data_IF_589188647148
#
_entry.id   IF_589188647148
#
_cell.length_a   1.000
_cell.length_b   1.000
_cell.length_c   1.000
_cell.angle_alpha   90.00
_cell.angle_beta   90.00
_cell.angle_gamma   90.00
#
_symmetry.space_group_name_H-M   'P 1'
#
loop_
_entity.id
_entity.type
_entity.pdbx_description
1 polymer ?
#
# COMPACT_ATOMS: atom_id res chain seq x y z
N UNK A 1 -1.24 29.08 16.97
CA UNK A 1 -1.56 29.17 15.26
C UNK A 1 -0.66 28.53 14.83
N UNK A 2 -0.73 27.58 13.91
CA UNK A 2 0.30 26.64 13.03
C UNK A 2 -0.68 25.77 12.32
N UNK A 3 -1.41 26.52 10.96
CA UNK A 3 -2.12 25.87 10.24
C UNK A 3 -1.16 24.90 9.01
N UNK A 4 -1.69 23.75 9.50
CA UNK A 4 -2.32 22.77 8.57
C UNK A 4 -2.15 23.18 6.96
N UNK A 5 -1.01 22.39 6.70
CA UNK A 5 -1.15 22.69 5.32
C UNK A 5 -0.40 20.93 4.74
N UNK A 6 -1.45 20.29 4.36
CA UNK A 6 -1.19 18.94 3.58
C UNK A 6 -2.50 19.35 2.97
N UNK A 7 -2.18 19.78 2.13
CA UNK A 7 -3.67 19.61 0.96
C UNK A 7 -3.88 18.87 -0.15
N UNK A 8 -4.44 18.26 -0.61
CA UNK A 8 -4.47 17.68 -1.97
C UNK A 8 -4.23 16.27 -2.26
N UNK A 9 -4.76 15.39 -1.24
CA UNK A 9 -4.63 13.89 -1.74
C UNK A 9 -5.98 13.75 -2.43
N UNK A 10 -7.15 14.47 -1.60
CA UNK A 10 -8.48 13.50 -1.67
C UNK A 10 -9.41 13.85 -2.92
N UNK A 11 -8.66 14.89 -3.67
CA UNK A 11 -9.99 15.35 -4.81
C UNK A 11 -9.75 14.48 -6.41
N UNK A 12 -8.65 13.74 -6.32
CA UNK A 12 -8.16 13.11 -7.47
C UNK A 12 -9.04 11.84 -7.20
N UNK A 13 -8.77 10.77 -6.05
CA UNK A 13 -10.06 9.66 -5.90
C UNK A 13 -11.07 9.73 -5.49
N UNK A 14 -11.93 10.82 -5.36
CA UNK A 14 -13.24 10.85 -5.21
C UNK A 14 -14.23 11.10 -6.92
N UNK A 15 -13.53 12.22 -7.41
CA UNK A 15 -13.46 12.41 -8.81
C UNK A 15 -13.65 10.95 -10.00
N UNK A 16 -12.88 10.12 -9.78
CA UNK A 16 -13.23 8.95 -10.41
C UNK A 16 -14.11 7.88 -9.96
N UNK A 17 -14.40 8.05 -8.39
CA UNK A 17 -15.42 6.74 -7.92
C UNK A 17 -17.06 7.72 -7.99
N UNK A 18 -17.14 8.70 -8.27
CA UNK A 18 -18.50 9.42 -8.37
C UNK A 18 -18.86 9.83 -9.68
N UNK A 19 -17.80 9.62 -11.28
CA UNK A 19 -18.47 9.73 -12.12
C UNK A 19 -18.64 8.55 -13.08
N UNK A 20 -18.56 7.21 -12.85
CA UNK A 20 -19.55 6.18 -13.23
C UNK A 20 -21.19 6.08 -13.62
N UNK A 21 -21.16 6.04 -14.91
CA UNK A 21 -22.77 6.43 -15.37
C UNK A 21 -23.76 5.38 -14.37
N UNK A 22 -24.44 6.49 -13.88
CA UNK A 22 -26.08 5.47 -13.33
C UNK A 22 -26.83 4.86 -14.31
N UNK A 23 -26.73 4.17 -14.79
CA UNK A 23 -27.80 3.39 -15.55
C UNK A 23 -28.98 3.29 -15.00
N UNK A 24 -30.10 4.58 -15.01
CA UNK A 24 -31.51 3.83 -15.02
C UNK A 24 -32.03 3.78 -16.18
N UNK A 25 -32.84 2.45 -15.75
CA UNK A 25 -33.63 2.04 -16.50
C UNK A 25 -33.34 1.05 -18.08
N UNK A 26 -33.12 -0.18 -17.82
CA UNK A 26 -33.41 -0.94 -18.90
C UNK A 26 -32.07 -2.01 -19.41
N UNK A 27 -31.59 -2.97 -18.33
CA UNK A 27 -30.18 -3.33 -18.39
C UNK A 27 -30.79 -5.15 -18.71
N UNK A 28 -29.97 -5.26 -19.81
CA UNK A 28 -29.50 -6.97 -20.33
C UNK A 28 -28.94 -7.62 -18.94
N UNK A 29 -29.23 -9.09 -18.70
CA UNK A 29 -28.39 -9.67 -17.10
C UNK A 29 -27.26 -9.76 -17.30
N UNK A 30 -27.02 -8.95 -15.83
CA UNK A 30 -25.47 -9.48 -15.54
C UNK A 30 -25.09 -10.68 -15.42
N UNK A 31 -23.88 -11.24 -15.92
CA UNK A 31 -23.36 -12.32 -15.73
C UNK A 31 -22.60 -12.40 -14.18
N UNK A 32 -23.41 -12.83 -13.38
CA UNK A 32 -22.77 -13.14 -12.33
C UNK A 32 -21.19 -13.92 -12.05
N UNK A 33 -20.14 -13.62 -12.65
CA UNK A 33 -18.95 -14.70 -12.57
C UNK A 33 -18.81 -15.25 -11.43
N UNK A 34 -18.71 -16.35 -11.23
CA UNK A 34 -18.33 -17.35 -9.81
C UNK A 34 -16.76 -17.14 -9.29
N UNK A 35 -16.61 -17.42 -8.31
CA UNK A 35 -15.65 -16.70 -7.63
C UNK A 35 -14.55 -17.84 -7.94
N UNK A 36 -12.95 -17.81 -7.72
CA UNK A 36 -12.39 -18.68 -8.38
C UNK A 36 -12.22 -20.10 -7.70
N UNK A 37 -12.17 -19.85 -6.78
CA UNK A 37 -12.60 -21.43 -5.49
C UNK A 37 -13.95 -21.60 -6.32
N UNK A 38 -15.14 -21.55 -6.07
CA UNK A 38 -16.21 -22.35 -6.91
C UNK A 38 -15.72 -22.86 -8.04
N UNK A 39 -15.31 -22.07 -8.89
CA UNK A 39 -14.79 -22.32 -9.91
C UNK A 39 -13.65 -23.43 -10.02
N UNK A 40 -12.48 -23.31 -9.01
CA UNK A 40 -11.53 -24.64 -8.91
C UNK A 40 -12.74 -25.87 -8.29
N UNK A 41 -13.27 -25.50 -7.38
CA UNK A 41 -14.09 -26.47 -6.65
C UNK A 41 -14.82 -27.24 -7.85
N UNK A 42 -15.55 -27.55 -8.89
CA UNK A 42 -16.15 -27.69 -9.96
C UNK A 42 -14.76 -28.43 -10.75
N UNK A 43 -13.52 -27.73 -11.01
CA UNK A 43 -12.85 -28.25 -12.13
C UNK A 43 -12.19 -29.19 -11.41
N UNK A 44 -12.63 -29.99 -9.91
CA UNK A 44 -11.39 -30.93 -9.10
C UNK A 44 -10.42 -30.64 -9.08
N UNK A 45 -10.03 -29.22 -9.60
CA UNK A 45 -8.77 -29.02 -9.00
C UNK A 45 -8.14 -27.64 -7.67
N UNK A 46 -8.96 -27.87 -6.65
CA UNK A 46 -9.36 -26.88 -5.36
C UNK A 46 -8.22 -27.66 -4.09
N UNK A 47 -7.68 -29.56 -4.83
CA UNK A 47 -6.82 -30.07 -3.93
C UNK A 47 -5.45 -29.63 -4.23
N UNK A 48 -5.89 -29.50 -5.78
CA UNK A 48 -3.98 -29.29 -6.33
C UNK A 48 -3.68 -27.32 -6.05
N UNK A 49 -4.46 -26.58 -6.48
CA UNK A 49 -4.30 -25.28 -6.13
C UNK A 49 -4.11 -25.24 -4.35
N UNK A 50 -4.45 -25.73 -3.90
CA UNK A 50 -4.28 -26.06 -2.03
C UNK A 50 -3.09 -26.14 -1.86
N UNK A 51 -2.30 -27.74 -2.44
CA UNK A 51 -1.04 -28.16 -2.99
C UNK A 51 -0.41 -27.41 -3.54
N UNK A 52 -0.24 -26.46 -4.73
CA UNK A 52 0.69 -25.68 -5.05
C UNK A 52 0.74 -24.70 -4.22
N UNK A 53 -0.21 -23.86 -3.32
CA UNK A 53 -0.18 -22.98 -2.30
C UNK A 53 0.20 -23.63 -1.70
N UNK A 54 0.54 -24.78 -1.37
CA UNK A 54 0.88 -25.38 0.17
C UNK A 54 3.22 -25.06 -0.35
N UNK A 55 2.80 -25.87 -1.28
CA UNK A 55 4.52 -25.71 -1.84
C UNK A 55 5.23 -24.48 -2.14
N UNK A 56 4.30 -23.28 -2.60
CA UNK A 56 4.99 -22.12 -2.18
C UNK A 56 4.66 -21.12 -1.16
N UNK A 57 4.58 -22.22 0.25
CA UNK A 57 4.64 -21.77 1.84
C UNK A 57 6.28 -22.39 2.25
N UNK A 58 6.52 -22.73 1.27
CA UNK A 58 8.32 -23.09 2.45
C UNK A 58 9.34 -21.82 2.17
N UNK A 59 8.82 -20.59 1.35
CA UNK A 59 9.77 -19.42 2.42
C UNK A 59 8.90 -18.48 2.54
N UNK A 60 8.94 -18.32 4.35
CA UNK A 60 7.86 -17.66 4.81
C UNK A 60 7.70 -16.08 4.85
N UNK A 61 6.38 -16.20 4.24
CA UNK A 61 5.98 -14.59 3.96
C UNK A 61 4.69 -14.13 3.65
N UNK A 62 3.99 -13.20 4.25
CA UNK A 62 2.49 -12.91 4.24
C UNK A 62 1.89 -12.60 2.43
N UNK A 63 1.38 -13.26 1.87
CA UNK A 63 0.69 -13.04 0.54
C UNK A 63 0.02 -11.82 0.22
N UNK A 64 -0.12 -11.27 -0.66
CA UNK A 64 -1.10 -10.23 -0.78
C UNK A 64 -2.22 -9.97 -2.20
N UNK A 65 -3.02 -9.40 -1.60
CA UNK A 65 -3.95 -9.10 -2.98
C UNK A 65 -4.06 -7.73 -3.39
N UNK A 66 -3.62 -8.02 -4.73
CA UNK A 66 -3.70 -6.16 -5.47
C UNK A 66 -5.64 -6.30 -5.54
N UNK A 67 -5.64 -5.06 -5.71
CA UNK A 67 -7.24 -4.46 -6.04
C UNK A 67 -7.15 -3.12 -7.16
N UNK A 68 -6.78 -3.87 -8.38
CA UNK A 68 -5.96 -3.28 -9.12
C UNK A 68 -5.54 -2.21 -9.39
N UNK A 69 -4.37 -2.58 -8.62
CA UNK A 69 -3.16 -1.75 -8.67
C UNK A 69 -3.37 -0.46 -7.60
N UNK A 70 -3.98 -0.42 -6.84
CA UNK A 70 -4.50 0.28 -6.05
C UNK A 70 -3.94 0.02 -4.44
N UNK A 71 -4.54 -0.92 -4.29
CA UNK A 71 -4.15 -1.52 -2.78
C UNK A 71 -3.91 -2.67 -3.09
N UNK A 72 -2.49 -2.88 -1.78
CA UNK A 72 -2.27 -4.26 -1.92
C UNK A 72 -2.33 -4.58 -0.27
N UNK A 73 -2.81 -5.83 -0.27
CA UNK A 73 -3.66 -5.96 1.00
C UNK A 73 -3.08 -7.65 1.54
N UNK A 74 -3.00 -7.05 3.05
CA UNK A 74 -2.78 -8.61 3.43
C UNK A 74 -4.19 -9.24 4.54
N UNK A 75 -3.99 -10.47 4.63
CA UNK A 75 -4.94 -11.34 5.66
C UNK A 75 -3.97 -11.20 7.07
N UNK A 76 -4.59 -10.72 8.21
CA UNK A 76 -4.74 -11.17 9.56
C UNK A 76 -5.61 -11.21 10.17
N UNK A 77 -4.85 -11.71 11.43
CA UNK A 77 -6.04 -12.50 12.49
C UNK A 77 -5.66 -11.50 13.85
N UNK A 78 -7.02 -11.17 14.25
CA UNK A 78 -7.18 -10.73 15.80
C UNK A 78 -7.59 -11.64 16.81
N UNK A 79 -7.29 -11.97 17.79
CA UNK A 79 -7.97 -12.72 18.95
C UNK A 79 -8.40 -14.18 19.00
N UNK A 80 -8.89 -14.80 19.98
CA UNK A 80 -8.57 -15.88 20.33
C UNK A 80 -10.65 -17.02 20.45
N UNK A 81 -10.92 -17.12 19.49
CA UNK A 81 -10.51 -17.36 18.51
C UNK A 81 -10.42 -16.83 17.17
N UNK A 82 -9.63 -16.83 16.50
CA UNK A 82 -9.39 -15.76 15.46
C UNK A 82 -9.99 -15.45 14.15
N UNK A 83 -10.50 -14.27 14.37
CA UNK A 83 -11.23 -13.20 13.39
C UNK A 83 -10.43 -12.82 12.26
N UNK A 84 -10.63 -12.63 11.05
CA UNK A 84 -9.99 -12.46 9.58
C UNK A 84 -10.26 -11.05 9.43
N UNK A 85 -9.17 -10.08 8.99
CA UNK A 85 -9.54 -8.74 8.46
C UNK A 85 -8.43 -9.01 7.18
N UNK A 86 -8.80 -8.13 6.04
CA UNK A 86 -8.27 -8.32 4.73
C UNK A 86 -7.37 -6.32 5.38
N UNK A 87 -6.61 -6.31 5.18
CA UNK A 87 -5.92 -4.70 5.67
C UNK A 87 -5.06 -4.42 4.72
N UNK A 88 -4.97 -3.34 4.09
CA UNK A 88 -3.67 -2.33 3.86
C UNK A 88 -2.65 -2.60 4.36
N UNK A 89 -1.69 -3.16 4.22
CA UNK A 89 -0.09 -2.95 4.43
C UNK A 89 0.63 -1.61 4.28
N UNK A 90 0.85 -0.67 5.03
CA UNK A 90 1.39 0.45 5.09
C UNK A 90 2.03 1.26 5.60
N UNK A 91 3.43 1.02 4.65
CA UNK A 91 4.36 1.70 5.08
C UNK A 91 4.36 3.25 5.42
N UNK A 92 3.68 4.03 4.78
CA UNK A 92 3.46 5.73 5.40
C UNK A 92 2.56 5.69 7.05
N UNK A 93 2.27 4.20 7.58
CA UNK A 93 1.13 4.77 8.60
C UNK A 93 2.15 3.80 9.82
N UNK A 94 1.56 3.97 11.13
CA UNK A 94 2.48 2.92 12.19
C UNK A 94 1.27 2.66 12.82
N UNK A 95 -0.40 3.05 13.06
CA UNK A 95 -1.12 2.28 14.03
C UNK A 95 -1.38 1.02 13.21
N UNK A 96 -1.97 0.17 14.30
CA UNK A 96 -3.54 -0.71 13.41
C UNK A 96 -4.68 -0.40 14.04
N UNK A 97 -5.79 -0.75 13.04
CA UNK A 97 -7.21 -0.26 13.02
C UNK A 97 -7.77 -1.40 12.34
N UNK A 98 -8.86 -1.14 12.91
CA UNK A 98 -10.10 -2.40 12.63
C UNK A 98 -11.40 -1.87 12.81
N UNK A 99 -12.58 -1.42 11.80
CA UNK A 99 -13.87 -1.28 12.62
C UNK A 99 -14.14 -2.52 13.54
N UNK A 100 -14.67 -1.74 14.22
CA UNK A 100 -15.58 -2.20 15.60
C UNK A 100 -17.07 -2.89 15.55
N UNK A 101 -17.24 -3.94 16.28
CA UNK A 101 -18.76 -4.05 15.93
C UNK A 101 -19.77 -3.34 16.31
N UNK A 102 -19.46 -1.87 16.75
CA UNK A 102 -20.16 -0.77 17.76
C UNK A 102 -20.03 0.36 16.38
N UNK A 103 -19.23 0.11 15.34
CA UNK A 103 -19.60 1.39 14.25
C UNK A 103 -20.84 0.84 13.63
N UNK A 104 -21.90 1.65 13.54
CA UNK A 104 -22.99 1.20 12.96
C UNK A 104 -23.29 2.37 11.82
N UNK A 105 -22.20 3.25 11.11
CA UNK A 105 -22.43 3.53 9.97
C UNK A 105 -22.76 2.85 8.53
N UNK A 106 -23.78 3.06 7.98
CA UNK A 106 -24.66 2.31 6.94
C UNK A 106 -23.65 1.96 5.89
N UNK A 107 -23.04 3.16 5.73
CA UNK A 107 -21.87 3.04 4.49
C UNK A 107 -21.07 1.95 4.69
N UNK A 108 -20.44 1.57 6.03
CA UNK A 108 -19.84 0.20 6.66
C UNK A 108 -20.38 -1.05 6.50
N UNK A 109 -21.36 -1.17 6.39
CA UNK A 109 -22.47 -2.25 6.91
C UNK A 109 -21.87 -3.63 6.27
N UNK A 110 -21.07 -3.50 5.09
CA UNK A 110 -20.38 -4.36 4.65
C UNK A 110 -18.61 -4.98 5.06
N UNK A 111 -18.19 -4.23 5.98
CA UNK A 111 -16.87 -4.15 6.37
C UNK A 111 -17.16 -5.50 7.52
N UNK A 112 -16.20 -6.39 7.73
CA UNK A 112 -15.43 -7.38 8.51
C UNK A 112 -15.53 -6.26 9.82
N UNK A 113 -16.16 -6.59 10.88
CA UNK A 113 -15.73 -5.95 12.32
C UNK A 113 -15.31 -6.38 13.16
N UNK A 114 -14.33 -6.10 14.33
CA UNK A 114 -14.17 -7.04 15.51
C UNK A 114 -15.13 -7.12 16.49
N UNK A 115 -14.86 -8.55 16.71
CA UNK A 115 -15.86 -8.55 18.11
C UNK A 115 -14.89 -8.68 19.18
N UNK A 116 -14.76 -7.73 20.45
CA UNK A 116 -14.07 -8.36 21.20
C UNK A 116 -14.40 -9.05 22.61
N UNK A 117 -16.11 -9.30 22.41
CA UNK A 117 -16.54 -10.35 22.67
C UNK A 117 -16.56 -11.46 22.49
N UNK A 118 -16.14 -11.85 21.25
CA UNK A 118 -15.79 -13.44 21.16
C UNK A 118 -14.42 -13.28 21.28
N UNK A 119 -13.49 -12.82 21.96
CA UNK A 119 -12.08 -13.28 21.80
C UNK A 119 -11.72 -13.54 23.48
N UNK A 120 -11.10 -14.59 24.17
CA UNK A 120 -10.68 -14.66 25.25
C UNK A 120 -9.28 -14.28 25.51
N UNK A 121 -8.49 -13.56 24.63
CA UNK A 121 -7.53 -12.93 24.42
C UNK A 121 -7.75 -11.50 24.25
N UNK A 122 -9.03 -10.71 24.29
CA UNK A 122 -8.95 -9.48 24.04
C UNK A 122 -8.47 -8.81 25.52
N UNK A 123 -8.08 -7.82 25.76
CA UNK A 123 -8.08 -7.37 27.19
C UNK A 123 -8.45 -5.32 26.56
N UNK A 124 -9.46 -5.09 27.70
CA UNK A 124 -10.21 -3.74 27.21
C UNK A 124 -9.17 -2.79 27.83
N UNK A 125 -8.52 -1.90 26.80
CA UNK A 125 -8.20 -0.46 27.12
C UNK A 125 -8.75 0.51 27.63
N UNK A 126 -9.51 0.76 26.05
CA UNK A 126 -10.95 1.81 26.20
C UNK A 126 -10.75 3.56 26.09
N UNK A 127 -9.27 3.51 26.05
CA UNK A 127 -8.63 5.11 25.05
C UNK A 127 -9.40 5.61 24.15
N UNK A 128 -9.56 6.91 24.47
CA UNK A 128 -10.24 7.54 23.01
C UNK A 128 -9.11 7.36 21.70
N UNK A 129 -9.08 7.12 20.55
CA UNK A 129 -8.41 7.05 19.44
C UNK A 129 -8.69 7.75 18.41
N UNK A 130 -7.83 8.71 17.76
CA UNK A 130 -8.63 9.11 15.99
C UNK A 130 -7.01 9.75 15.79
N UNK A 131 -6.98 9.26 14.19
CA UNK A 131 -5.95 9.75 13.44
C UNK A 131 -6.88 10.08 11.69
N UNK A 132 -6.31 11.49 11.50
CA UNK A 132 -6.65 11.39 10.37
C UNK A 132 -5.41 11.05 8.99
N UNK A 133 -6.42 10.21 8.00
CA UNK A 133 -5.53 10.38 6.62
C UNK A 133 -5.90 11.04 5.57
N UNK A 134 -5.03 11.19 4.33
CA UNK A 134 -5.20 11.83 3.22
C UNK A 134 -6.56 11.62 2.63
N UNK A 135 -7.09 10.10 3.35
CA UNK A 135 -8.55 9.68 2.23
C UNK A 135 -9.62 9.77 3.54
N UNK A 136 -9.33 10.59 4.75
CA UNK A 136 -10.22 10.20 5.56
C UNK A 136 -9.60 10.09 7.43
N UNK A 137 -11.21 10.25 8.43
CA UNK A 137 -10.82 9.67 9.74
C UNK A 137 -10.55 8.51 10.03
N UNK A 138 -10.15 7.71 11.18
CA UNK A 138 -10.64 6.74 11.75
C UNK A 138 -10.71 7.18 12.71
N UNK A 139 -11.85 6.94 13.93
CA UNK A 139 -11.68 7.16 15.40
C UNK A 139 -12.43 6.26 15.96
N UNK A 140 -12.31 6.23 17.79
CA UNK A 140 -12.89 5.37 18.48
C UNK A 140 -11.65 4.86 19.66
N UNK A 141 -11.84 3.60 20.16
CA UNK A 141 -11.13 3.20 20.95
C UNK A 141 -10.03 2.59 21.08
N UNK A 142 -8.78 2.44 21.88
CA UNK A 142 -8.07 1.40 21.82
C UNK A 142 -8.41 -0.27 22.41
N UNK A 143 -8.04 -1.57 22.01
CA UNK A 143 -7.74 -2.49 22.58
C UNK A 143 -6.60 -3.20 22.52
N UNK A 144 -6.54 -4.16 22.96
CA UNK A 144 -5.54 -5.07 22.86
C UNK A 144 -6.18 -6.79 22.92
N UNK A 145 -5.38 -6.71 21.76
CA UNK A 145 -5.68 -8.41 21.54
C UNK A 145 -4.35 -9.35 20.76
N UNK A 146 -4.66 -10.38 20.84
CA UNK A 146 -3.64 -11.60 19.84
C UNK A 146 -3.66 -11.09 18.19
N UNK A 147 -2.46 -10.83 17.63
CA UNK A 147 -2.23 -10.45 16.49
C UNK A 147 -1.52 -12.04 15.33
N UNK A 148 -1.95 -12.09 14.50
CA UNK A 148 -1.40 -12.89 13.75
C UNK A 148 -0.86 -12.36 12.42
N UNK A 149 -0.16 -12.69 11.65
CA UNK A 149 0.25 -12.46 10.32
C UNK A 149 0.41 -13.69 9.30
N UNK A 150 0.26 -13.39 8.13
CA UNK A 150 0.32 -14.43 7.35
C UNK A 150 0.10 -15.71 7.35
N UNK A 151 -1.40 -15.90 7.44
CA UNK A 151 -2.11 -17.40 7.64
C UNK A 151 -1.29 -17.67 9.15
N UNK A 152 -1.42 -16.92 10.66
CA UNK A 152 -1.15 -18.05 11.43
C UNK A 152 1.01 -18.06 11.52
N UNK A 153 1.49 -17.50 10.53
CA UNK A 153 2.56 -17.98 10.72
C UNK A 153 3.20 -16.99 11.52
N UNK A 154 3.18 -16.00 12.21
CA UNK A 154 3.68 -15.26 13.10
C UNK A 154 2.55 -14.54 14.05
N UNK A 155 2.72 -15.00 15.19
CA UNK A 155 1.51 -14.64 16.55
C UNK A 155 2.33 -13.46 17.49
N UNK A 156 1.70 -12.96 18.32
CA UNK A 156 2.18 -12.43 19.31
C UNK A 156 1.05 -11.81 19.97
N UNK A 157 1.12 -11.85 21.59
CA UNK A 157 -0.37 -11.74 22.59
C UNK A 157 -0.83 -10.21 22.50
N UNK A 158 0.12 -8.98 22.48
CA UNK A 158 -0.03 -7.93 23.27
C UNK A 158 0.15 -6.69 21.93
N UNK A 159 -0.82 -6.78 21.06
CA UNK A 159 -1.06 -6.14 19.90
C UNK A 159 -2.13 -4.67 20.61
N UNK A 160 -1.83 -3.71 20.94
CA UNK A 160 -2.62 -2.53 20.53
C UNK A 160 -3.17 -1.88 19.74
N UNK A 161 -4.45 -1.73 19.16
CA UNK A 161 -4.93 -1.34 17.86
C UNK A 161 -6.17 -0.89 18.28
N UNK A 162 -6.32 0.12 17.11
CA UNK A 162 -7.79 0.63 17.25
C UNK A 162 -9.08 -0.12 16.96
N UNK A 163 -9.86 -0.03 17.84
CA UNK A 163 -11.48 -0.65 17.24
C UNK A 163 -12.02 0.82 16.67
N UNK A 164 -12.27 0.91 15.35
CA UNK A 164 -13.15 2.19 14.93
C UNK A 164 -14.83 2.35 15.08
N UNK A 165 -15.41 2.83 15.72
CA UNK A 165 -16.67 3.28 15.19
C UNK A 165 -16.84 4.31 14.75
N UNK A 166 -16.12 5.08 14.32
CA UNK A 166 -16.46 6.16 13.35
C UNK A 166 -14.93 5.78 11.79
N UNK A 167 -15.80 5.84 10.98
CA UNK A 167 -14.11 5.90 9.27
C UNK A 167 -15.02 6.54 8.29
N UNK A 168 -14.28 7.13 7.61
CA UNK A 168 -14.47 8.29 6.71
C UNK A 168 -14.76 7.47 5.38
N UNK A 169 -15.77 8.14 4.74
CA UNK A 169 -16.55 7.55 3.80
C UNK A 169 -15.57 6.76 2.56
N UNK A 170 -14.26 7.30 2.05
CA UNK A 170 -12.99 6.62 1.56
C UNK A 170 -12.78 4.67 1.86
N UNK A 171 -13.01 4.73 3.15
CA UNK A 171 -12.80 3.69 3.48
C UNK A 171 -13.94 2.64 4.06
N UNK A 172 -14.79 3.37 3.90
CA UNK A 172 -16.00 2.29 3.80
C UNK A 172 -16.47 1.92 2.92
N UNK A 173 -16.48 2.82 1.97
CA UNK A 173 -17.17 2.69 0.59
C UNK A 173 -16.12 1.63 0.06
N UNK A 174 -14.81 1.55 0.21
CA UNK A 174 -13.76 0.61 -0.69
C UNK A 174 -13.84 -0.80 -0.14
N UNK A 175 -14.55 -1.52 -0.86
CA UNK A 175 -14.94 -3.34 -0.63
C UNK A 175 -13.48 -4.23 -0.26
N UNK A 176 -12.53 -3.62 -0.52
CA UNK A 176 -11.08 -4.31 -0.55
C UNK A 176 -10.45 -4.95 0.43
N UNK A 177 -10.58 -3.67 1.37
CA UNK A 177 -9.90 -3.76 2.99
C UNK A 177 -10.80 -3.66 3.82
N UNK A 178 -10.99 -4.08 5.23
CA UNK A 178 -11.26 -4.04 6.25
C UNK A 178 -10.85 -2.76 6.81
N UNK A 179 -9.53 -2.67 7.20
CA UNK A 179 -8.38 -1.60 8.27
C UNK A 179 -7.28 -1.30 7.46
N UNK A 180 -6.64 -0.81 8.43
CA UNK A 180 -5.20 -0.22 8.04
C UNK A 180 -4.26 -1.34 8.63
N UNK A 181 -2.86 -1.83 8.47
CA UNK A 181 -1.98 -2.46 9.36
C UNK A 181 -0.87 -1.17 9.18
N UNK A 182 -0.08 -0.40 9.91
CA UNK A 182 1.04 0.46 9.88
C UNK A 182 2.32 -0.06 10.04
N UNK A 183 3.23 -0.33 9.10
CA UNK A 183 4.54 -0.71 9.01
C UNK A 183 5.63 0.61 9.06
N UNK A 184 5.31 1.56 9.75
CA UNK A 184 6.08 2.69 10.08
C UNK A 184 6.48 2.54 11.49
N UNK A 185 7.12 3.72 12.01
CA UNK A 185 7.93 4.21 12.84
C UNK A 185 7.20 4.48 14.17
N UNK A 186 7.57 4.30 15.47
CA UNK A 186 6.58 4.52 16.58
C UNK A 186 6.66 6.16 17.12
N UNK A 187 7.81 6.80 16.65
CA UNK A 187 7.42 8.58 16.47
C UNK A 187 6.48 8.89 15.62
N UNK A 188 5.51 8.45 14.20
CA UNK A 188 4.65 8.59 13.37
C UNK A 188 3.08 7.81 14.56
N UNK A 189 3.17 7.42 15.13
CA UNK A 189 2.31 6.37 15.84
C UNK A 189 1.60 7.19 17.09
N UNK A 190 -0.18 7.46 16.41
CA UNK A 190 -0.97 8.23 17.19
C UNK A 190 -0.96 7.80 18.79
N UNK A 191 -1.22 8.44 19.57
CA UNK A 191 -1.16 8.07 21.30
C UNK A 191 -0.03 7.49 21.71
N UNK A 192 1.07 7.13 21.00
CA UNK A 192 2.00 6.26 21.04
C UNK A 192 1.97 4.82 21.20
N UNK A 193 1.03 4.30 20.59
CA UNK A 193 0.52 3.15 20.67
C UNK A 193 2.05 2.40 19.78
N UNK A 194 2.83 1.14 20.56
CA UNK A 194 3.83 0.64 20.17
C UNK A 194 3.14 -0.14 18.51
N UNK A 195 3.74 -0.08 17.34
CA UNK A 195 3.43 -0.50 15.95
C UNK A 195 3.57 -1.93 15.85
N UNK A 196 2.84 -2.30 14.79
CA UNK A 196 3.04 -4.26 14.99
C UNK A 196 4.52 -4.46 14.97
N UNK A 197 5.62 -3.89 13.89
CA UNK A 197 6.38 -4.27 13.45
C UNK A 197 7.37 -4.24 14.89
N UNK A 198 6.87 -3.26 15.74
CA UNK A 198 7.87 -3.03 17.08
C UNK A 198 7.89 -4.39 18.20
N UNK A 199 6.65 -4.66 18.36
CA UNK A 199 6.09 -5.90 18.54
C UNK A 199 6.72 -7.15 18.32
N UNK A 200 7.11 -7.49 16.84
CA UNK A 200 7.38 -8.37 16.15
C UNK A 200 8.98 -8.48 16.37
N UNK A 201 9.82 -7.75 16.48
CA UNK A 201 11.18 -7.34 16.14
C UNK A 201 11.55 -9.06 17.03
N UNK A 202 11.48 -8.60 18.02
CA UNK A 202 12.29 -9.68 19.09
C UNK A 202 12.03 -11.30 18.71
N UNK A 203 11.09 -11.28 17.83
CA UNK A 203 10.63 -12.89 17.32
C UNK A 203 11.43 -13.27 16.08
N UNK A 204 11.84 -11.96 15.26
CA UNK A 204 12.57 -12.06 13.95
C UNK A 204 13.81 -12.48 13.74
N UNK A 205 14.51 -13.46 12.96
CA UNK A 205 15.64 -14.02 12.47
C UNK A 205 16.66 -13.13 12.26
N UNK A 206 15.69 -11.68 11.59
CA UNK A 206 16.57 -10.45 11.43
C UNK A 206 15.65 -9.15 11.28
N UNK A 207 16.03 -8.60 11.84
CA UNK A 207 15.22 -7.44 12.07
C UNK A 207 14.94 -6.28 10.96
N UNK A 208 14.18 -6.87 10.22
CA UNK A 208 13.52 -6.42 8.76
C UNK A 208 12.46 -6.61 8.47
N UNK A 209 12.11 -6.54 7.70
CA UNK A 209 10.97 -7.09 6.35
C UNK A 209 11.41 -7.16 4.81
N UNK A 210 10.93 -7.62 4.06
CA UNK A 210 11.18 -7.36 2.65
C UNK A 210 10.04 -7.49 2.02
N UNK A 211 9.46 -6.46 1.08
CA UNK A 211 8.39 -6.30 0.40
C UNK A 211 8.79 -6.70 -1.12
N UNK A 212 8.09 -7.58 -2.07
CA UNK A 212 8.23 -7.59 -3.45
C UNK A 212 6.57 -7.42 -4.16
N UNK A 213 6.24 -6.53 -4.76
CA UNK A 213 5.47 -6.20 -5.19
C UNK A 213 5.22 -6.94 -6.79
N UNK A 214 3.76 -7.63 -7.31
CA UNK A 214 3.97 -7.71 -8.48
C UNK A 214 2.97 -6.90 -9.25
N UNK A 215 2.90 -6.96 -10.52
CA UNK A 215 1.78 -6.37 -11.39
C UNK A 215 0.47 -7.61 -11.96
N UNK A 216 -0.66 -7.31 -11.66
CA UNK A 216 -1.37 -8.15 -12.40
C UNK A 216 -2.80 -7.38 -12.36
N UNK A 217 -3.00 -6.60 -13.92
CA UNK A 217 -4.63 -5.94 -14.08
C UNK A 217 -5.58 -6.56 -13.76
N UNK A 218 -5.98 -7.48 -12.63
CA UNK A 218 -7.34 -8.30 -12.21
C UNK A 218 -7.06 -8.28 -10.65
N UNK A 219 -8.12 -8.60 -10.06
CA UNK A 219 -8.01 -9.07 -8.88
C UNK A 219 -7.49 -10.51 -8.15
N UNK A 220 -5.80 -10.69 -8.15
CA UNK A 220 -5.21 -12.09 -7.95
C UNK A 220 -4.67 -12.15 -6.87
N UNK A 221 -5.39 -13.27 -6.19
CA UNK A 221 -4.52 -13.81 -5.03
C UNK A 221 -3.16 -13.98 -5.32
N UNK A 222 -1.70 -13.68 -4.55
CA UNK A 222 -0.33 -13.43 -4.89
C UNK A 222 -0.16 -12.73 -5.79
N UNK A 223 -0.70 -11.68 -5.69
CA UNK A 223 0.15 -10.05 -6.32
C UNK A 223 1.24 -9.75 -5.73
N UNK A 224 1.81 -10.26 -4.83
CA UNK A 224 3.20 -9.58 -3.96
C UNK A 224 3.62 -10.56 -2.79
N UNK A 225 4.54 -9.83 -1.86
CA UNK A 225 4.50 -10.85 -0.38
C UNK A 225 5.24 -9.82 0.23
N UNK A 226 5.12 -10.18 1.59
CA UNK A 226 6.02 -9.53 2.80
C UNK A 226 6.47 -10.35 3.44
N UNK A 227 7.49 -10.57 2.82
CA UNK A 227 8.61 -11.61 4.06
C UNK A 227 8.89 -10.88 5.38
N UNK A 228 8.84 -11.58 6.56
CA UNK A 228 9.06 -10.94 7.75
C UNK A 228 9.96 -11.59 7.99
N UNK A 229 11.31 -11.27 8.61
CA UNK A 229 12.33 -11.58 9.16
C UNK A 229 13.13 -11.83 8.17
N UNK A 230 13.27 -11.95 7.49
CA UNK A 230 14.33 -12.39 6.23
C UNK A 230 14.04 -11.58 4.79
N UNK A 231 15.20 -11.78 3.85
CA UNK A 231 15.13 -11.62 2.67
C UNK A 231 14.62 -12.20 1.56
N UNK A 232 13.44 -12.00 0.86
CA UNK A 232 12.96 -12.93 -0.53
C UNK A 232 13.85 -13.01 -1.22
N UNK A 233 14.64 -14.39 -1.06
CA UNK A 233 15.74 -14.85 -1.99
C UNK A 233 15.01 -15.61 -3.55
N UNK A 234 13.75 -15.99 -3.50
CA UNK A 234 12.92 -15.92 -4.93
C UNK A 234 13.09 -14.68 -5.66
N UNK A 235 12.23 -13.83 -5.57
CA UNK A 235 11.60 -12.62 -6.00
C UNK A 235 12.38 -11.13 -6.00
N UNK A 236 13.52 -11.79 -5.49
CA UNK A 236 14.67 -10.20 -5.28
C UNK A 236 15.93 -10.85 -5.42
N UNK A 237 16.39 -9.63 -6.43
CA UNK A 237 17.87 -10.57 -6.73
C UNK A 237 18.91 -10.13 -5.15
N UNK A 238 19.93 -11.17 -5.13
CA UNK A 238 20.53 -11.10 -4.59
C UNK A 238 21.66 -9.75 -3.86
N UNK A 239 21.71 -9.13 -4.69
CA UNK A 239 22.34 -7.82 -4.87
C UNK A 239 21.08 -6.68 -4.26
N UNK A 240 21.84 -6.02 -2.71
CA UNK A 240 20.44 -5.22 -1.89
C UNK A 240 21.87 -4.17 -1.78
N UNK A 241 20.81 -3.21 -2.18
CA UNK A 241 21.68 -1.72 -2.16
C UNK A 241 21.26 -0.64 -0.59
N UNK A 242 21.76 -0.91 0.04
CA UNK A 242 21.52 0.02 1.25
C UNK A 242 21.69 1.42 1.36
N UNK A 243 20.61 2.35 2.16
CA UNK A 243 21.24 3.63 2.22
C UNK A 243 20.29 3.68 3.48
N UNK A 244 20.98 4.68 3.95
CA UNK A 244 20.46 5.02 5.64
C UNK A 244 19.11 5.74 5.74
N UNK A 245 18.32 5.80 6.59
CA UNK A 245 17.42 6.29 7.21
C UNK A 245 17.69 8.06 7.41
N UNK A 246 16.66 9.00 6.65
CA UNK A 246 17.28 10.57 7.42
C UNK A 246 16.68 10.74 8.79
N UNK A 247 15.47 10.21 9.02
CA UNK A 247 14.81 10.00 10.23
C UNK A 247 13.90 9.00 10.66
N UNK A 248 14.07 8.27 12.01
CA UNK A 248 13.07 7.26 12.28
C UNK A 248 11.56 7.41 12.57
N UNK A 249 11.15 8.45 11.05
CA UNK A 249 9.54 8.93 11.30
C UNK A 249 8.92 8.04 10.22
N UNK A 250 8.98 8.34 9.33
CA UNK A 250 9.01 7.61 7.90
C UNK A 250 9.85 6.42 7.27
N UNK A 251 10.06 5.88 6.33
CA UNK A 251 11.30 5.29 5.57
C UNK A 251 11.80 6.08 5.06
N UNK A 252 12.19 6.67 5.16
CA UNK A 252 12.30 8.09 4.70
C UNK A 252 13.76 8.33 4.50
N UNK A 253 14.43 8.40 2.83
CA UNK A 253 16.26 8.13 2.69
C UNK A 253 15.99 9.38 1.58
N UNK A 254 17.18 9.37 1.49
CA UNK A 254 17.43 11.03 0.57
C UNK A 254 18.28 9.99 -0.90
N UNK A 255 18.22 11.34 -1.90
CA UNK A 255 18.62 10.77 -2.94
C UNK A 255 18.92 11.81 -3.96
N UNK A 256 19.79 12.07 -5.11
CA UNK A 256 20.35 12.77 -5.22
C UNK A 256 20.13 13.13 -7.04
N UNK A 257 19.16 12.53 -7.75
CA UNK A 257 19.13 12.64 -9.00
C UNK A 257 17.44 12.37 -9.72
N UNK A 258 16.69 12.80 -10.15
CA UNK A 258 16.30 12.19 -10.99
C UNK A 258 15.95 12.97 -12.66
N UNK A 259 15.80 11.99 -13.64
CA UNK A 259 16.10 12.39 -15.07
C UNK A 259 14.75 11.74 -15.86
N UNK A 260 14.41 12.16 -16.93
CA UNK A 260 13.34 11.16 -17.35
C UNK A 260 13.77 11.97 -19.13
N UNK A 261 14.11 11.32 -19.96
CA UNK A 261 14.32 12.03 -21.59
C UNK A 261 15.34 12.92 -21.63
N UNK A 262 15.21 13.85 -21.67
CA UNK A 262 15.98 15.81 -21.89
C UNK A 262 15.85 15.88 -20.79
N UNK A 263 14.53 15.68 -19.57
CA UNK A 263 15.24 16.29 -18.37
C UNK A 263 16.28 15.55 -17.48
N UNK A 264 16.75 16.41 -16.76
CA UNK A 264 17.52 15.73 -15.72
C UNK A 264 17.87 16.99 -14.50
N UNK A 265 17.52 16.30 -13.03
CA UNK A 265 18.11 17.52 -12.04
C UNK A 265 18.61 16.46 -10.92
N UNK A 266 19.68 17.57 -10.55
CA UNK A 266 20.49 16.96 -9.54
C UNK A 266 19.90 18.15 -7.92
N UNK A 267 19.85 17.32 -7.19
CA UNK A 267 18.91 17.87 -5.67
C UNK A 267 19.23 17.13 -4.63
N UNK A 268 19.40 17.74 -3.70
CA UNK A 268 19.56 16.64 -2.41
C UNK A 268 18.07 16.55 -1.98
N UNK A 269 17.16 15.57 -2.46
CA UNK A 269 16.06 15.29 -2.36
C UNK A 269 15.51 14.51 -1.36
N UNK A 270 14.30 14.06 -0.03
CA UNK A 270 13.96 13.14 0.44
C UNK A 270 12.96 12.78 -0.30
N UNK A 271 13.19 11.28 -0.01
CA UNK A 271 11.60 10.38 -0.28
C UNK A 271 11.17 9.56 0.58
N UNK A 272 10.02 9.18 0.58
CA UNK A 272 9.88 7.96 1.53
C UNK A 272 9.45 6.71 0.46
N UNK A 273 9.36 5.57 1.27
CA UNK A 273 8.91 4.53 0.68
C UNK A 273 7.76 3.71 0.98
N UNK A 274 6.63 4.22 0.63
CA UNK A 274 5.18 4.17 0.56
C UNK A 274 4.49 3.04 0.08
N UNK A 275 4.21 1.59 0.55
CA UNK A 275 3.09 1.07 0.19
C UNK A 275 1.65 0.96 0.35
N UNK A 276 1.31 2.22 1.32
CA UNK A 276 0.52 2.44 1.35
C UNK A 276 -0.13 3.79 -0.02
N UNK A 277 0.63 4.18 -0.63
CA UNK A 277 0.82 5.12 -1.92
C UNK A 277 0.76 4.26 -3.32
N UNK A 278 -0.58 4.20 -4.08
CA UNK A 278 -0.33 3.91 -5.62
C UNK A 278 0.28 4.49 -6.62
N UNK A 279 0.86 5.37 -6.21
CA UNK A 279 1.63 6.59 -7.35
C UNK A 279 2.66 6.76 -6.93
N UNK A 280 3.71 7.56 -7.71
CA UNK A 280 4.46 8.57 -7.44
C UNK A 280 4.16 9.84 -7.05
N UNK A 281 4.53 10.62 -5.78
CA UNK A 281 4.30 11.68 -5.44
C UNK A 281 5.75 12.62 -5.55
N UNK A 282 5.91 13.69 -6.24
CA UNK A 282 6.70 14.27 -6.16
C UNK A 282 6.39 16.18 -6.66
N UNK A 283 8.06 16.71 -6.06
CA UNK A 283 7.72 18.19 -6.33
C UNK A 283 7.11 18.54 -7.77
N UNK A 284 6.14 19.43 -7.86
CA UNK A 284 5.30 19.92 -8.40
C UNK A 284 6.16 20.38 -10.11
N UNK A 285 7.62 21.10 -10.01
CA UNK A 285 8.19 21.74 -11.09
C UNK A 285 8.54 20.33 -12.01
N UNK A 286 8.68 19.25 -11.00
CA UNK A 286 9.64 17.48 -11.61
C UNK A 286 8.26 16.74 -12.40
N UNK A 287 7.48 16.83 -11.57
CA UNK A 287 6.26 16.42 -12.53
C UNK A 287 5.74 17.22 -13.69
N UNK A 288 5.74 18.11 -13.37
CA UNK A 288 5.09 19.13 -14.77
C UNK A 288 6.14 19.14 -16.37
N UNK A 289 7.68 18.68 -15.44
CA UNK A 289 8.30 18.26 -16.84
C UNK A 289 8.46 17.16 -16.95
N UNK A 290 8.21 16.08 -16.40
CA UNK A 290 7.66 14.70 -16.83
C UNK A 290 7.12 14.66 -17.70
N UNK A 291 5.29 15.66 -17.19
CA UNK A 291 4.41 15.42 -17.95
C UNK A 291 4.68 15.80 -19.33
N UNK A 292 5.16 17.16 -19.72
CA UNK A 292 5.65 17.74 -20.43
C UNK A 292 6.41 16.98 -21.62
N UNK A 293 7.62 16.09 -21.00
CA UNK A 293 8.33 15.20 -21.69
C UNK A 293 7.62 14.25 -22.49
N UNK A 294 6.51 13.35 -21.53
CA UNK A 294 5.79 12.78 -22.12
C UNK A 294 4.96 12.93 -23.09
N UNK A 295 4.44 14.12 -23.40
CA UNK A 295 3.01 14.74 -23.79
C UNK A 295 1.99 14.73 -23.14
N UNK A 296 1.84 14.91 -22.06
CA UNK A 296 1.03 14.02 -21.28
C UNK A 296 0.17 15.52 -20.35
N UNK A 297 -0.97 15.64 -20.49
CA UNK A 297 -2.06 16.52 -20.37
C UNK A 297 -2.59 16.77 -19.15
N UNK A 298 -2.57 17.46 -18.05
CA UNK A 298 -3.69 17.58 -16.73
C UNK A 298 -4.94 17.41 -16.78
N UNK A 299 -5.73 17.19 -16.46
CA UNK A 299 -7.25 16.86 -16.65
C UNK A 299 -7.80 17.23 -15.14
N UNK A 300 -8.01 18.51 -14.79
CA UNK A 300 -8.56 18.50 -13.97
C UNK A 300 -9.95 18.24 -13.16
N UNK A 301 -10.75 17.38 -14.41
CA UNK A 301 -12.18 16.63 -14.11
C UNK A 301 -11.49 15.19 -13.50
N UNK A 302 -10.57 14.75 -13.68
CA UNK A 302 -10.19 13.42 -13.12
C UNK A 302 -8.91 14.00 -12.50
N UNK A 303 -8.16 14.75 -12.33
CA UNK A 303 -7.01 14.31 -11.11
C UNK A 303 -6.05 14.36 -11.96
N UNK A 304 -5.70 13.56 -12.79
CA UNK A 304 -4.66 13.64 -13.68
C UNK A 304 -4.02 13.68 -14.76
N UNK A 305 -2.99 13.43 -14.74
CA UNK A 305 -2.08 13.33 -16.22
C UNK A 305 -2.39 12.62 -17.60
N UNK A 306 -2.93 12.96 -18.64
CA UNK A 306 -3.48 11.84 -19.35
C UNK A 306 -2.37 11.65 -20.84
N UNK A 307 -2.74 10.78 -21.20
CA UNK A 307 -2.04 10.79 -22.59
C UNK A 307 -2.25 9.24 -23.32
N UNK A 308 -2.12 9.07 -24.61
CA UNK A 308 -2.25 7.79 -25.52
C UNK A 308 -1.61 6.63 -24.92
N UNK A 309 -1.92 5.51 -24.51
CA UNK A 309 -1.66 3.97 -24.34
C UNK A 309 -0.50 3.74 -25.34
N UNK A 310 -0.18 4.38 -26.42
CA UNK A 310 0.97 4.23 -27.50
C UNK A 310 2.04 4.90 -27.02
N UNK A 311 2.15 5.99 -25.90
CA UNK A 311 2.88 6.56 -25.73
C UNK A 311 3.76 5.89 -24.60
N UNK A 312 3.33 4.31 -23.75
CA UNK A 312 4.37 3.62 -22.95
C UNK A 312 4.89 2.85 -23.90
N UNK A 313 4.73 2.81 -25.36
CA UNK A 313 5.99 1.63 -26.33
C UNK A 313 7.44 2.36 -26.25
N UNK A 314 6.92 4.20 -25.96
CA UNK A 314 8.31 4.76 -27.09
C UNK A 314 8.90 5.51 -25.38
N UNK A 315 7.93 5.55 -24.30
CA UNK A 315 8.83 6.94 -23.74
C UNK A 315 9.97 6.07 -22.75
N UNK A 316 10.62 7.08 -22.40
CA UNK A 316 12.13 7.08 -21.83
C UNK A 316 11.73 6.62 -20.82
N UNK A 317 12.34 5.51 -19.60
CA UNK A 317 12.59 5.45 -18.29
C UNK A 317 12.95 5.97 -17.60
N UNK A 318 12.13 6.39 -16.37
CA UNK A 318 12.61 7.89 -15.16
C UNK A 318 13.74 6.66 -14.41
N UNK A 319 14.61 7.90 -14.34
CA UNK A 319 16.23 7.36 -13.51
C UNK A 319 15.96 8.06 -12.13
N UNK A 320 16.29 7.31 -11.05
CA UNK A 320 16.65 8.07 -10.08
C UNK A 320 17.46 7.50 -9.30
N UNK A 321 18.57 8.52 -8.84
CA UNK A 321 19.97 7.93 -8.41
C UNK A 321 20.09 8.59 -7.16
N UNK A 322 19.81 7.02 -6.44
CA UNK A 322 19.91 7.07 -4.86
C UNK A 322 21.15 6.36 -4.52
N UNK A 323 21.98 6.52 -3.35
CA UNK A 323 22.74 5.91 -2.87
C UNK A 323 24.31 6.50 -3.71
N UNK A 324 24.30 6.84 -4.71
CA UNK A 324 25.37 7.58 -6.36
C UNK A 324 24.79 6.02 -6.85
N UNK A 325 23.82 5.08 -6.94
CA UNK A 325 23.35 3.86 -8.31
C UNK A 325 22.57 4.99 -8.85
N UNK A 326 21.85 4.34 -10.04
CA UNK A 326 20.95 4.77 -11.04
C UNK A 326 19.66 3.30 -10.58
N UNK A 327 18.70 3.89 -10.75
CA UNK A 327 16.91 3.22 -10.64
C UNK A 327 16.37 3.42 -11.82
N UNK A 328 16.20 2.74 -12.53
CA UNK A 328 15.39 2.78 -13.63
C UNK A 328 13.96 2.39 -13.37
N UNK A 329 13.33 3.06 -13.59
CA UNK A 329 11.91 2.35 -13.98
C UNK A 329 11.10 2.34 -15.21
N UNK A 330 10.82 1.38 -15.63
CA UNK A 330 10.15 1.02 -17.09
C UNK A 330 9.10 2.07 -17.22
N UNK A 331 8.61 2.24 -18.83
CA UNK A 331 7.81 3.47 -18.70
C UNK A 331 6.40 2.79 -18.62
N UNK A 332 6.15 1.20 -18.51
CA UNK A 332 4.84 0.56 -18.40
C UNK A 332 4.42 0.53 -16.78
N UNK A 333 5.42 1.21 -16.02
CA UNK A 333 5.67 1.14 -14.60
C UNK A 333 4.70 2.11 -14.24
N UNK A 334 5.01 3.53 -15.28
CA UNK A 334 4.38 4.82 -15.04
C UNK A 334 3.60 5.49 -16.00
N UNK A 335 3.10 4.29 -17.09
CA UNK A 335 1.88 4.62 -18.06
C UNK A 335 1.16 3.91 -17.50
N UNK A 336 0.04 4.09 -17.25
CA UNK A 336 -1.11 2.94 -17.17
C UNK A 336 -2.45 3.35 -17.69
N UNK A 337 -3.08 2.31 -18.45
CA UNK A 337 -4.47 2.49 -18.86
C UNK A 337 -4.93 2.58 -17.93
N UNK A 338 -6.62 4.00 -18.19
CA UNK A 338 -7.52 3.78 -17.47
C UNK A 338 -8.66 2.80 -17.14
N UNK A 339 -8.31 2.14 -18.41
CA UNK A 339 -9.60 0.45 -18.34
C UNK A 339 -8.89 -0.66 -19.22
N UNK A 340 -8.90 -1.39 -19.05
CA UNK A 340 -8.14 -2.98 -20.08
C UNK A 340 -9.07 -2.71 -21.30
N UNK A 341 -8.14 -2.55 -22.29
CA UNK A 341 -8.22 -2.20 -23.60
C UNK A 341 -8.64 -0.77 -23.75
N UNK A 342 -7.92 0.27 -22.60
CA UNK A 342 -8.37 2.07 -23.09
C UNK A 342 -7.39 2.26 -23.80
N UNK A 343 -7.60 3.44 -24.79
CA UNK A 343 -6.10 3.64 -25.80
C UNK A 343 -5.70 4.88 -24.67
N UNK A 344 -6.61 5.43 -23.59
CA UNK A 344 -6.22 6.54 -22.84
C UNK A 344 -5.89 5.76 -21.57
N UNK A 345 -4.64 6.14 -21.42
CA UNK A 345 -3.40 6.17 -20.43
C UNK A 345 -3.49 7.26 -19.23
N UNK A 346 -3.17 7.22 -18.24
CA UNK A 346 -2.39 8.29 -17.29
C UNK A 346 -1.16 8.14 -16.81
N UNK A 347 -0.40 8.93 -16.45
CA UNK A 347 0.73 9.18 -15.66
C UNK A 347 0.74 8.46 -14.13
N UNK A 348 1.16 7.49 -13.69
CA UNK A 348 0.95 7.39 -12.19
C UNK A 348 1.84 8.19 -11.02
N UNK A 349 1.70 9.66 -11.43
CA UNK A 349 2.34 11.03 -10.96
C UNK A 349 1.37 11.42 -10.25
N UNK A 350 1.32 12.07 -8.49
CA UNK A 350 0.85 13.79 -8.07
C UNK A 350 1.78 14.10 -7.72
N UNK A 351 1.25 15.85 -7.61
CA UNK A 351 2.68 16.50 -7.46
C UNK A 351 1.98 16.47 -5.70
N UNK A 352 3.26 16.71 -5.02
CA UNK A 352 2.84 16.95 -3.47
C UNK A 352 3.83 18.42 -2.94
N UNK A 353 2.93 18.88 -2.12
CA UNK A 353 3.32 20.59 -1.83
C UNK A 353 3.99 20.29 -1.07
N UNK A 354 4.78 21.35 -0.84
CA UNK A 354 6.18 21.48 0.38
C UNK A 354 6.89 22.63 -0.34
N UNK A 355 7.46 24.03 0.56
CA UNK A 355 7.93 24.88 0.36
C UNK A 355 9.38 24.75 0.33
N UNK A 356 9.87 23.63 -0.14
CA UNK A 356 11.37 23.36 -0.33
C UNK A 356 12.70 22.58 1.07
N UNK A 357 11.24 22.22 2.20
CA UNK A 357 11.95 21.77 3.33
C UNK A 357 11.25 20.45 3.87
N UNK A 358 11.47 18.99 4.05
CA UNK A 358 11.00 17.76 4.59
C UNK A 358 11.18 17.20 3.33
N UNK A 359 10.23 16.32 3.84
CA UNK A 359 9.89 14.68 2.30
C UNK A 359 9.48 15.58 0.83
N UNK A 360 9.64 15.16 -0.15
CA UNK A 360 9.53 15.46 -1.64
C UNK A 360 9.28 15.23 -2.07
N UNK A 361 9.25 13.76 -1.60
CA UNK A 361 8.57 12.48 -2.86
C UNK A 361 8.17 11.12 -1.82
N UNK A 362 7.28 10.71 -3.04
CA UNK A 362 6.92 9.20 -2.13
C UNK A 362 6.79 8.94 -3.31
N UNK A 363 7.65 7.49 -2.99
CA UNK A 363 7.60 6.55 -3.77
C UNK A 363 7.28 4.92 -3.17
N UNK A 364 5.72 5.00 -4.44
CA UNK A 364 4.99 3.82 -4.15
C UNK A 364 5.03 3.22 -4.92
N UNK A 365 3.78 2.23 -5.34
CA UNK A 365 3.81 0.83 -6.01
C UNK A 365 4.43 0.91 -7.13
N UNK A 366 4.54 1.92 -8.28
CA UNK A 366 5.45 2.24 -9.31
C UNK A 366 7.00 1.52 -9.26
N UNK A 367 7.50 2.10 -7.65
CA UNK A 367 8.52 1.46 -7.54
C UNK A 367 8.98 0.49 -6.93
N UNK A 368 7.99 0.33 -6.33
CA UNK A 368 8.22 -1.11 -5.10
C UNK A 368 7.89 -2.04 -6.04
N UNK A 369 7.24 -2.35 -6.89
CA UNK A 369 6.83 -3.56 -8.40
C UNK A 369 8.15 -3.52 -9.28
N UNK A 370 9.23 -2.51 -9.58
CA UNK A 370 10.14 -2.26 -9.80
C UNK A 370 11.42 -2.55 -9.27
N UNK A 371 11.44 -2.72 -8.12
CA UNK A 371 12.41 -2.81 -7.15
C UNK A 371 11.85 -3.42 -5.37
N UNK A 372 12.31 -4.75 -4.97
CA UNK A 372 11.96 -5.51 -3.65
C UNK A 372 12.24 -3.76 -2.69
N UNK A 373 11.68 -3.22 -2.12
CA UNK A 373 12.13 -2.72 -0.48
C UNK A 373 12.12 -3.64 0.59
N UNK A 374 13.66 -3.20 1.18
CA UNK A 374 13.69 -3.79 2.28
C UNK A 374 14.03 -3.37 3.13
N UNK A 375 12.78 -3.35 4.09
CA UNK A 375 12.96 -2.08 5.56
C UNK A 375 13.60 -2.62 7.00
N UNK A 376 14.88 -2.32 6.35
CA UNK A 376 15.80 -2.90 8.05
C UNK A 376 15.80 -1.86 9.03
N UNK A 377 14.76 -2.56 10.27
CA UNK A 377 14.08 -1.51 11.25
C UNK A 377 15.39 -1.28 12.19
N UNK A 378 16.28 -2.66 12.48
CA UNK A 378 17.22 -2.60 13.60
C UNK A 378 18.37 -1.91 12.84
N UNK A 379 18.92 -1.65 11.81
CA UNK A 379 20.02 -1.17 11.36
C UNK A 379 19.56 0.18 10.61
N UNK A 380 18.08 0.40 10.61
CA UNK A 380 17.60 2.23 10.20
C UNK A 380 18.24 2.71 8.90
N UNK A 381 18.06 1.85 8.01
CA UNK A 381 18.05 1.71 6.33
C UNK A 381 17.48 1.06 5.63
N UNK A 382 16.78 1.45 4.49
CA UNK A 382 16.03 0.66 3.53
C UNK A 382 17.14 0.32 2.56
N UNK A 383 16.76 -1.07 2.19
CA UNK A 383 17.97 -1.70 0.94
C UNK A 383 16.74 -1.91 -0.23
N UNK A 384 17.24 -1.61 -1.69
CA UNK A 384 16.70 -2.05 -2.85
C UNK A 384 17.02 -3.06 -3.72
N UNK A 385 16.81 -4.00 -4.08
CA UNK A 385 17.27 -4.94 -4.76
C UNK A 385 16.09 -5.09 -6.34
N UNK A 386 16.57 -5.26 -7.14
CA UNK A 386 15.81 -5.29 -8.53
C UNK A 386 14.49 -6.66 -8.22
N UNK A 387 13.38 -6.34 -8.80
CA UNK A 387 12.73 -7.59 -8.78
C UNK A 387 12.65 -8.28 -9.46
N UNK A 388 11.98 -9.65 -9.06
CA UNK A 388 12.42 -11.02 -10.49
C UNK A 388 10.43 -10.89 -10.34
N UNK A 389 9.51 -10.67 -11.68
CA UNK A 389 8.47 -11.12 -11.78
C UNK A 389 7.93 -12.19 -12.55
#
# INVERSE_FOLDING_TARGET
>A
MGLSTLLNMTVILTLIADKMPKSSEGMPLLVRTESLRKQLMRKGKWEEFKAANLASRVSGGQTVIDYEDFYYNGIIQLGTPPQNFSVQLDTGSSNLWIPDKTNTQAICAKKAKFDSSKSSTYVTNGQSFSIQYGSGPASGFLGQDKLCLGDSLICFNTQVFAQATNVGNFFCDNDGFNGILGLGWPSISVDHVTPPMQNLLPTLDMPLFTVWLDRKGAVVQSAGLFTYGGLDTVHCSAQVNYVPLVAETYWEFAFTGVSHGSYSQTYNWRAISDTGTSFFGGAKPVIDAIANNTGAVYSSQQGLYLLPCSASATAPPIVFTIGGMPYSIPAFEYIEPMSVGSSQCYLTFFTIGGGGFGVNWIFGDPFIRTYCNIYHIGGQKIGFALANH
#
